data_IF_680788517746
#
_entry.id   IF_680788517746
#
_cell.length_a   1.000
_cell.length_b   1.000
_cell.length_c   1.000
_cell.angle_alpha   90.00
_cell.angle_beta   90.00
_cell.angle_gamma   90.00
#
_symmetry.space_group_name_H-M   'P 1'
#
loop_
_entity.id
_entity.type
_entity.pdbx_description
1 polymer ?
#
# COMPACT_ATOMS: atom_id res chain seq x y z
N UNK A 1 -38.48 40.48 -22.27
CA UNK A 1 -37.85 39.13 -21.77
C UNK A 1 -36.49 39.66 -21.69
N UNK A 2 -35.55 39.36 -21.29
CA UNK A 2 -33.98 39.53 -21.10
C UNK A 2 -33.91 37.95 -20.52
N UNK A 3 -32.84 37.34 -21.52
CA UNK A 3 -32.69 35.94 -21.68
C UNK A 3 -31.44 36.11 -20.35
N UNK A 4 -32.09 35.15 -19.56
CA UNK A 4 -31.18 34.80 -18.27
C UNK A 4 -30.20 33.79 -18.15
N UNK A 5 -29.02 34.22 -18.15
CA UNK A 5 -27.46 33.60 -18.45
C UNK A 5 -27.80 32.50 -17.24
N UNK A 6 -27.11 31.66 -18.30
CA UNK A 6 -27.25 29.78 -17.55
C UNK A 6 -25.89 30.02 -16.16
N UNK A 7 -26.85 29.99 -14.92
CA UNK A 7 -25.89 29.89 -13.73
C UNK A 7 -24.73 28.56 -13.88
N UNK A 8 -23.65 28.78 -14.26
CA UNK A 8 -22.70 27.57 -14.60
C UNK A 8 -22.78 26.92 -13.28
N UNK A 9 -22.79 25.66 -13.05
CA UNK A 9 -22.95 24.64 -11.80
C UNK A 9 -21.67 24.79 -11.37
N UNK A 10 -21.21 24.94 -10.19
CA UNK A 10 -20.14 24.75 -9.59
C UNK A 10 -19.82 23.26 -9.50
N UNK A 11 -18.44 22.76 -10.39
CA UNK A 11 -18.40 21.21 -9.99
C UNK A 11 -19.06 20.79 -8.98
N UNK A 12 -19.00 19.59 -8.40
CA UNK A 12 -19.55 19.08 -7.24
C UNK A 12 -18.08 18.86 -6.48
N UNK A 13 -18.03 19.29 -5.13
CA UNK A 13 -17.01 19.50 -4.00
C UNK A 13 -16.31 18.32 -4.50
N UNK A 14 -14.76 17.88 -4.10
CA UNK A 14 -14.66 16.56 -4.08
C UNK A 14 -14.64 16.31 -2.74
N UNK A 15 -15.33 14.90 -2.50
CA UNK A 15 -15.68 14.63 -0.80
C UNK A 15 -14.53 14.70 -0.01
N UNK A 16 -13.61 13.57 -0.69
CA UNK A 16 -12.47 13.64 0.25
C UNK A 16 -10.94 14.43 0.11
N UNK A 17 -11.55 15.77 -0.37
CA UNK A 17 -11.02 16.66 -0.29
C UNK A 17 -9.88 17.44 1.40
N UNK A 18 -11.16 17.41 2.20
CA UNK A 18 -10.95 17.93 3.91
C UNK A 18 -9.73 16.76 4.12
N UNK A 19 -10.50 15.25 3.81
CA UNK A 19 -9.41 14.46 4.22
C UNK A 19 -8.25 14.22 3.92
N UNK A 20 -7.91 14.77 2.57
CA UNK A 20 -6.54 14.64 1.98
C UNK A 20 -5.81 15.99 1.87
N UNK A 21 -6.30 16.92 2.66
CA UNK A 21 -5.53 17.97 3.01
C UNK A 21 -5.15 17.87 4.54
N UNK A 22 -5.92 17.02 5.40
CA UNK A 22 -5.39 16.88 6.94
C UNK A 22 -4.19 15.69 6.69
N UNK A 23 -4.52 14.63 6.17
CA UNK A 23 -3.21 13.39 5.89
C UNK A 23 -1.95 14.01 4.96
N UNK A 24 -2.18 14.99 4.65
CA UNK A 24 -0.81 15.66 3.68
C UNK A 24 -0.45 16.41 4.85
N UNK A 25 -0.98 17.02 5.82
CA UNK A 25 -0.33 17.99 6.63
C UNK A 25 0.30 17.28 8.24
N UNK A 26 -0.07 15.57 8.03
CA UNK A 26 1.15 14.42 9.38
C UNK A 26 1.99 14.57 9.34
N UNK A 27 2.56 15.50 10.43
CA UNK A 27 3.85 14.73 10.78
C UNK A 27 4.16 13.43 10.77
N UNK A 28 5.26 13.23 9.60
CA UNK A 28 6.03 11.87 10.01
C UNK A 28 6.73 11.18 11.26
N UNK A 29 6.27 9.88 11.59
CA UNK A 29 7.39 9.33 12.63
C UNK A 29 8.96 10.25 12.44
N UNK A 30 9.54 9.70 13.74
CA UNK A 30 10.79 9.71 13.44
C UNK A 30 11.41 8.84 13.00
N UNK A 31 12.40 8.80 12.55
CA UNK A 31 13.28 8.03 11.75
C UNK A 31 13.61 6.58 12.48
N UNK A 32 13.45 5.72 12.34
CA UNK A 32 14.26 4.29 13.46
C UNK A 32 15.45 4.47 13.39
N UNK A 33 16.02 4.20 14.68
CA UNK A 33 17.61 4.02 15.33
C UNK A 33 18.09 3.09 13.38
N UNK A 34 17.63 1.88 13.56
CA UNK A 34 18.02 1.28 12.37
C UNK A 34 16.98 0.44 11.41
N UNK A 35 17.25 0.08 10.33
CA UNK A 35 16.04 -0.63 9.36
C UNK A 35 15.99 -2.29 10.12
N UNK A 36 15.19 -2.84 9.20
CA UNK A 36 15.14 -4.28 9.36
C UNK A 36 16.05 -5.13 8.68
N UNK A 37 16.84 -6.00 9.22
CA UNK A 37 18.61 -6.35 8.93
C UNK A 37 19.28 -5.47 8.10
N UNK A 38 19.18 -4.33 8.50
CA UNK A 38 20.11 -3.00 7.72
C UNK A 38 20.00 -3.49 6.34
N UNK A 39 18.35 -3.64 5.91
CA UNK A 39 18.31 -3.83 4.64
C UNK A 39 17.23 -2.76 4.25
N UNK A 40 17.35 -1.95 2.90
CA UNK A 40 15.76 -1.25 2.59
C UNK A 40 15.08 -1.67 1.28
N UNK A 41 14.04 -2.42 1.96
CA UNK A 41 13.37 -3.31 1.18
C UNK A 41 11.95 -2.32 -0.29
N UNK A 42 13.05 -2.16 -1.42
CA UNK A 42 12.60 -1.19 -1.96
C UNK A 42 11.19 -1.60 -3.20
N UNK A 43 11.85 -3.44 -3.00
CA UNK A 43 11.07 -4.28 -4.32
C UNK A 43 10.18 -5.29 -3.60
N UNK A 44 9.07 -5.90 -3.41
CA UNK A 44 8.63 -6.73 -3.21
C UNK A 44 9.13 -8.28 -3.71
N UNK A 45 9.05 -8.90 -2.38
CA UNK A 45 9.64 -10.41 -2.79
C UNK A 45 8.04 -11.41 -2.89
N UNK A 46 7.24 -10.81 -2.94
CA UNK A 46 5.62 -11.29 -3.03
C UNK A 46 5.39 -12.24 -4.61
N UNK A 47 5.64 -12.88 -4.60
CA UNK A 47 4.78 -13.61 -5.80
C UNK A 47 4.07 -14.29 -6.50
N UNK A 48 3.36 -14.32 -5.51
CA UNK A 48 1.61 -14.48 -5.66
C UNK A 48 0.66 -13.69 -5.14
N UNK A 49 0.60 -12.53 -5.00
CA UNK A 49 -0.24 -11.98 -4.74
C UNK A 49 -1.68 -12.15 -5.23
N UNK A 50 -1.91 -12.50 -6.05
CA UNK A 50 -2.96 -12.69 -6.96
C UNK A 50 -3.84 -14.14 -5.97
N UNK A 51 -3.16 -14.44 -5.08
CA UNK A 51 -4.09 -15.29 -4.11
C UNK A 51 -4.81 -14.16 -2.91
N UNK A 52 -4.56 -12.70 -3.19
CA UNK A 52 -5.82 -12.12 -2.42
C UNK A 52 -6.50 -11.30 -3.45
N UNK A 53 -6.38 -11.72 -4.73
CA UNK A 53 -7.90 -10.92 -5.55
C UNK A 53 -8.96 -10.94 -5.60
N UNK A 54 -9.05 -12.89 -5.43
CA UNK A 54 -10.54 -12.85 -5.58
C UNK A 54 -11.53 -12.17 -3.94
N UNK A 55 -10.70 -11.17 -2.86
CA UNK A 55 -11.06 -11.11 -1.91
C UNK A 55 -11.35 -9.47 -2.05
N UNK A 56 -10.30 -8.70 -2.85
CA UNK A 56 -10.40 -7.73 -2.86
C UNK A 56 -10.69 -6.93 -4.50
N UNK A 57 -10.95 -8.10 -5.41
CA UNK A 57 -11.08 -6.87 -6.81
C UNK A 57 -12.37 -6.03 -6.50
N UNK A 58 -12.38 -4.53 -6.80
CA UNK A 58 -13.66 -3.72 -6.99
C UNK A 58 -13.58 -3.25 -5.58
N UNK A 59 -13.12 -3.49 -4.28
CA UNK A 59 -13.86 -3.26 -3.10
C UNK A 59 -13.86 -1.64 -2.78
N UNK A 60 -12.93 -1.01 -3.58
CA UNK A 60 -12.93 0.36 -3.64
C UNK A 60 -12.81 0.63 -1.86
N UNK A 61 -13.12 2.02 -1.25
CA UNK A 61 -13.07 2.69 -0.55
C UNK A 61 -12.05 2.96 -0.33
N UNK A 62 -10.91 3.08 1.43
CA UNK A 62 -9.96 3.62 1.82
C UNK A 62 -8.94 2.29 1.67
N UNK A 63 -7.66 2.73 0.80
CA UNK A 63 -6.95 0.95 1.26
C UNK A 63 -5.79 1.70 1.93
N UNK A 64 -4.57 1.41 3.09
CA UNK A 64 -4.17 1.16 4.19
C UNK A 64 -2.97 0.13 3.30
N UNK A 65 -1.71 0.43 3.31
CA UNK A 65 -0.62 -0.77 3.06
C UNK A 65 1.07 -0.07 3.20
N UNK A 66 1.97 -1.70 3.59
CA UNK A 66 2.81 -0.75 3.87
C UNK A 66 4.04 -1.47 2.94
N UNK A 67 5.40 -1.11 2.64
CA UNK A 67 6.05 -1.50 1.20
C UNK A 67 5.52 -1.01 0.08
N UNK A 68 6.20 -1.57 -0.87
CA UNK A 68 6.54 -0.54 -2.05
C UNK A 68 5.21 -1.28 -3.14
N UNK A 69 6.04 -2.15 -4.30
CA UNK A 69 5.23 -1.82 -5.99
C UNK A 69 4.05 -2.90 -5.57
N UNK A 70 3.80 -3.31 -4.47
CA UNK A 70 2.34 -4.97 -4.33
C UNK A 70 1.38 -4.34 -4.04
N UNK A 71 1.77 -2.57 -3.24
CA UNK A 71 0.52 -1.85 -3.32
C UNK A 71 -0.10 -1.21 -4.85
N UNK A 72 0.38 -1.07 -5.92
CA UNK A 72 0.47 -0.81 -6.64
C UNK A 72 -0.36 -2.04 -7.50
N UNK A 73 -0.41 -3.22 -7.76
CA UNK A 73 -1.19 -4.13 -7.67
C UNK A 73 -1.96 -4.34 -7.23
N UNK A 74 -2.03 -4.42 -5.67
CA UNK A 74 -3.38 -4.58 -5.12
C UNK A 74 -4.00 -3.49 -5.52
N UNK A 75 -4.08 -2.05 -5.58
CA UNK A 75 -4.95 -1.41 -5.97
C UNK A 75 -5.04 -0.96 -7.53
N UNK A 76 -4.59 -1.52 -8.38
CA UNK A 76 -5.27 -2.11 -9.56
C UNK A 76 -6.15 -3.04 -9.90
N UNK A 77 -6.02 -3.84 -8.96
CA UNK A 77 -7.50 -4.83 -8.50
C UNK A 77 -8.42 -4.14 -7.29
N UNK A 78 -8.35 -3.80 -6.34
CA UNK A 78 -8.95 -3.20 -5.17
C UNK A 78 -9.88 -1.66 -5.48
N UNK A 79 -9.11 -0.75 -6.63
CA UNK A 79 -9.84 0.21 -6.96
C UNK A 79 -10.14 1.41 -6.14
N UNK A 80 -9.22 1.29 -4.94
CA UNK A 80 -9.77 2.12 -4.05
C UNK A 80 -10.11 3.91 -4.27
N UNK A 81 -11.00 4.23 -3.38
CA UNK A 81 -11.16 6.30 -3.68
C UNK A 81 -9.76 6.82 -3.16
N UNK A 82 -9.19 6.05 -1.92
CA UNK A 82 -7.91 7.01 -2.02
C UNK A 82 -6.54 5.69 -0.94
N UNK A 83 -5.88 5.90 -1.09
CA UNK A 83 -4.78 4.99 -1.05
C UNK A 83 -3.64 5.48 0.25
N UNK A 84 -3.53 4.86 1.59
CA UNK A 84 -2.31 5.78 2.46
C UNK A 84 -1.33 4.81 2.61
N UNK A 85 -0.28 4.81 2.13
CA UNK A 85 0.76 4.09 2.60
C UNK A 85 1.63 4.93 3.44
N UNK A 86 1.92 3.89 4.41
CA UNK A 86 2.96 4.00 5.92
C UNK A 86 3.59 3.12 5.76
N UNK A 87 4.86 3.10 6.03
CA UNK A 87 6.12 2.77 6.25
C UNK A 87 7.39 3.26 7.17
N UNK A 88 7.79 2.70 7.77
CA UNK A 88 8.88 3.29 8.54
C UNK A 88 10.47 3.95 8.02
N UNK A 89 10.36 3.44 6.45
CA UNK A 89 11.70 3.75 5.85
C UNK A 89 11.35 4.76 4.93
N UNK A 90 12.01 5.80 5.19
CA UNK A 90 12.00 6.97 4.24
C UNK A 90 12.07 6.91 2.95
N UNK A 91 12.73 5.79 2.75
CA UNK A 91 13.39 5.48 0.79
C UNK A 91 12.16 4.72 0.77
N UNK A 92 11.17 4.08 1.22
CA UNK A 92 10.31 3.77 0.80
C UNK A 92 9.20 4.56 0.49
N UNK A 93 8.91 5.47 1.17
CA UNK A 93 7.89 6.83 1.27
C UNK A 93 8.17 7.72 -0.16
N UNK A 94 9.77 7.57 -0.31
CA UNK A 94 10.39 8.33 -1.44
C UNK A 94 9.67 8.37 -2.53
N UNK A 95 10.29 6.45 -2.69
CA UNK A 95 9.53 5.29 -3.50
C UNK A 95 8.47 5.65 -4.57
N UNK A 96 7.56 5.71 -3.34
CA UNK A 96 6.13 6.13 -4.02
C UNK A 96 5.74 7.39 -4.22
N UNK A 97 6.18 8.61 -4.05
CA UNK A 97 6.42 9.64 -4.04
C UNK A 97 6.93 9.72 -5.75
N UNK A 98 8.51 8.98 -6.18
CA UNK A 98 8.76 8.62 -7.61
C UNK A 98 7.64 7.77 -8.66
N UNK A 99 7.27 6.48 -7.72
CA UNK A 99 6.38 6.07 -8.58
C UNK A 99 4.74 6.88 -9.19
N UNK A 100 4.45 7.31 -7.97
CA UNK A 100 3.50 8.94 -8.71
C UNK A 100 3.78 9.44 -9.04
N UNK A 101 4.99 10.50 -9.62
CA UNK A 101 5.37 11.07 -10.66
C UNK A 101 4.95 10.62 -12.09
N UNK A 102 5.97 9.03 -12.06
CA UNK A 102 6.11 8.58 -13.28
C UNK A 102 5.06 7.95 -13.38
N UNK A 103 3.56 7.40 -12.81
CA UNK A 103 2.24 6.99 -13.38
C UNK A 103 2.01 8.37 -13.98
N UNK A 104 1.83 9.68 -13.12
CA UNK A 104 1.11 10.81 -13.70
C UNK A 104 1.15 11.06 -14.92
N UNK A 105 2.46 11.09 -15.41
CA UNK A 105 3.40 11.09 -16.69
C UNK A 105 3.07 10.23 -17.51
N UNK A 106 2.89 8.66 -17.62
CA UNK A 106 3.22 7.90 -18.64
C UNK A 106 1.36 7.69 -18.87
N UNK A 107 0.83 8.08 -20.02
CA UNK A 107 -0.32 7.20 -20.66
C UNK A 107 -0.61 5.93 -20.87
N UNK A 108 0.36 5.39 -20.51
CA UNK A 108 0.33 3.84 -20.96
C UNK A 108 1.30 3.04 -20.13
N UNK A 109 0.99 1.59 -19.71
CA UNK A 109 1.89 0.82 -19.08
C UNK A 109 3.24 0.68 -19.65
N UNK A 110 3.38 1.23 -20.87
CA UNK A 110 4.63 1.04 -21.46
C UNK A 110 5.56 2.30 -21.41
N UNK A 111 5.01 3.24 -21.31
CA UNK A 111 5.54 4.35 -20.85
C UNK A 111 6.04 4.49 -19.56
N UNK A 112 4.99 3.99 -18.41
CA UNK A 112 5.54 3.66 -17.33
C UNK A 112 7.01 2.94 -17.24
N UNK A 113 7.11 1.88 -17.83
CA UNK A 113 8.35 0.94 -17.70
C UNK A 113 9.53 1.47 -18.72
N UNK A 114 9.62 2.30 -19.29
CA UNK A 114 10.01 3.07 -20.51
C UNK A 114 10.14 4.00 -18.89
N UNK A 115 10.20 4.44 -18.48
CA UNK A 115 10.73 5.17 -17.51
C UNK A 115 11.21 4.77 -16.25
N UNK A 116 10.98 3.61 -15.89
CA UNK A 116 12.15 2.94 -14.84
C UNK A 116 13.29 2.50 -16.06
N UNK A 117 13.59 2.48 -17.13
CA UNK A 117 14.50 2.42 -18.24
C UNK A 117 16.07 2.83 -18.36
N UNK A 118 17.11 2.21 -18.99
CA UNK A 118 18.18 3.14 -19.09
C UNK A 118 17.74 4.05 -20.20
N UNK A 119 16.37 4.25 -21.21
CA UNK A 119 16.61 5.12 -22.04
C UNK A 119 15.25 6.13 -21.77
N UNK A 120 14.39 5.95 -20.34
CA UNK A 120 14.05 7.00 -19.98
C UNK A 120 14.34 7.78 -18.38
N UNK A 121 15.53 7.23 -18.20
CA UNK A 121 16.44 7.92 -17.34
C UNK A 121 16.46 9.38 -17.15
N UNK A 122 16.97 9.95 -18.36
CA UNK A 122 16.63 11.60 -17.93
C UNK A 122 15.61 12.29 -17.99
N UNK A 123 14.78 11.74 -18.72
CA UNK A 123 12.92 12.11 -18.37
C UNK A 123 12.71 12.24 -17.47
N UNK A 124 12.67 10.75 -16.76
CA UNK A 124 12.06 10.68 -15.11
C UNK A 124 12.78 11.27 -14.47
N UNK A 125 14.06 11.99 -14.19
CA UNK A 125 14.99 12.63 -13.48
C UNK A 125 14.08 14.38 -13.86
N UNK A 126 14.26 14.65 -14.98
CA UNK A 126 13.75 15.72 -15.33
C UNK A 126 11.93 15.95 -14.79
N UNK A 127 11.38 14.71 -14.76
CA UNK A 127 10.08 14.86 -13.98
C UNK A 127 9.94 15.30 -12.24
N UNK A 128 10.88 14.19 -12.00
CA UNK A 128 11.22 14.58 -10.24
C UNK A 128 11.67 15.99 -10.08
N UNK A 129 12.76 16.37 -10.64
CA UNK A 129 12.91 17.60 -10.95
C UNK A 129 12.46 18.83 -10.85
N UNK A 130 10.73 18.98 -11.45
CA UNK A 130 9.86 19.76 -11.86
C UNK A 130 9.09 19.50 -10.61
N UNK A 131 8.80 18.40 -10.20
CA UNK A 131 7.53 18.55 -9.00
C UNK A 131 8.09 17.90 -7.74
N UNK A 132 9.18 17.96 -7.38
CA UNK A 132 9.64 17.65 -5.86
C UNK A 132 10.14 19.06 -4.94
N UNK A 133 9.36 19.14 -3.87
CA UNK A 133 10.26 20.17 -3.13
C UNK A 133 12.03 20.54 -3.22
N UNK A 134 12.13 21.28 -2.95
CA UNK A 134 13.47 21.90 -3.35
C UNK A 134 14.49 20.66 -2.29
N UNK A 135 14.10 20.60 -1.08
CA UNK A 135 14.89 20.09 -0.16
C UNK A 135 14.67 18.64 -0.67
N UNK A 136 13.52 17.76 -1.51
CA UNK A 136 13.58 16.77 -1.87
C UNK A 136 14.50 15.91 -3.30
N UNK A 137 14.17 16.68 -3.71
CA UNK A 137 15.24 16.76 -5.42
C UNK A 137 16.66 15.92 -5.13
N UNK A 138 17.23 16.16 -4.53
CA UNK A 138 18.33 15.88 -4.55
C UNK A 138 18.45 13.76 -3.61
N UNK A 139 17.66 13.67 -2.87
CA UNK A 139 17.38 13.09 -2.47
C UNK A 139 16.34 11.37 -3.06
N UNK A 140 15.00 12.15 -3.94
CA UNK A 140 14.53 11.73 -4.90
C UNK A 140 15.15 11.35 -6.37
N UNK A 141 16.11 12.01 -6.68
CA UNK A 141 17.52 11.35 -7.73
C UNK A 141 18.21 10.74 -7.43
N UNK A 142 18.74 10.56 -6.31
CA UNK A 142 19.93 9.92 -6.01
C UNK A 142 18.97 8.10 -5.41
N UNK A 143 17.93 8.46 -5.10
CA UNK A 143 16.82 7.23 -4.82
C UNK A 143 16.68 6.59 -6.06
N UNK A 144 15.95 7.36 -6.85
CA UNK A 144 15.58 7.14 -8.32
C UNK A 144 16.54 6.09 -9.03
N UNK A 145 17.81 6.74 -9.01
CA UNK A 145 18.89 5.80 -9.68
C UNK A 145 19.48 5.29 -9.06
N UNK A 146 19.73 4.58 -7.80
CA UNK A 146 20.11 3.63 -7.12
C UNK A 146 19.44 2.26 -7.24
N UNK A 147 17.61 2.53 -7.35
CA UNK A 147 16.62 1.65 -7.41
C UNK A 147 16.40 0.88 -8.88
N UNK A 148 16.70 1.94 -9.71
CA UNK A 148 16.04 1.79 -10.88
C UNK A 148 15.68 0.67 -11.48
N UNK A 149 17.06 -0.38 -11.52
CA UNK A 149 17.36 -1.17 -11.79
C UNK A 149 16.51 -2.70 -11.39
N UNK A 150 16.69 -2.28 -9.87
CA UNK A 150 15.75 -3.52 -9.32
C UNK A 150 14.22 -2.97 -9.26
N UNK A 151 13.96 -1.76 -9.25
CA UNK A 151 12.48 -2.17 -9.62
C UNK A 151 12.11 -1.94 -11.02
N UNK A 152 12.74 -1.77 -12.21
CA UNK A 152 12.28 -2.55 -13.78
C UNK A 152 12.67 -3.78 -14.08
N UNK A 153 13.39 -4.87 -13.32
CA UNK A 153 13.36 -6.11 -13.23
C UNK A 153 12.03 -6.62 -12.31
N UNK A 154 11.79 -6.07 -11.16
CA UNK A 154 10.74 -6.41 -10.24
C UNK A 154 9.67 -6.27 -11.36
N UNK A 155 9.84 -5.62 -11.92
CA UNK A 155 8.36 -5.54 -12.72
C UNK A 155 7.81 -6.15 -13.99
N UNK A 156 9.43 -6.29 -14.48
CA UNK A 156 9.35 -7.24 -15.49
C UNK A 156 9.14 -8.85 -15.37
N UNK A 157 9.78 -9.02 -14.08
CA UNK A 157 9.56 -10.66 -13.43
C UNK A 157 8.00 -10.77 -13.18
N UNK A 158 7.60 -9.64 -12.83
CA UNK A 158 5.90 -9.99 -12.18
C UNK A 158 5.24 -9.93 -13.38
N UNK A 159 5.22 -9.25 -14.36
CA UNK A 159 4.43 -9.05 -15.68
C UNK A 159 4.88 -10.84 -16.18
N UNK A 160 5.72 -11.00 -16.32
CA UNK A 160 6.16 -12.29 -16.81
C UNK A 160 5.22 -13.28 -16.36
N UNK A 161 5.31 -13.77 -14.98
CA UNK A 161 4.68 -14.61 -13.82
C UNK A 161 3.50 -14.33 -14.19
N UNK A 162 2.88 -13.03 -14.05
CA UNK A 162 1.53 -12.80 -14.19
C UNK A 162 0.67 -13.35 -15.41
N UNK A 163 1.73 -13.29 -16.12
CA UNK A 163 1.78 -13.83 -18.40
C UNK A 163 1.52 -15.62 -17.85
N UNK A 164 2.54 -16.32 -17.08
CA UNK A 164 2.59 -17.26 -17.08
C UNK A 164 1.42 -18.70 -16.13
N UNK A 165 0.70 -17.53 -15.12
CA UNK A 165 -0.07 -17.86 -14.29
C UNK A 165 -2.21 -17.49 -14.63
N UNK A 166 -1.53 -16.84 -15.88
CA UNK A 166 -2.98 -16.23 -16.57
C UNK A 166 -4.22 -15.14 -15.77
N UNK A 167 -2.80 -14.58 -15.01
CA UNK A 167 -3.20 -13.36 -13.98
C UNK A 167 -3.45 -12.20 -14.98
N UNK A 168 -4.07 -11.58 -14.89
CA UNK A 168 -4.09 -9.96 -15.38
C UNK A 168 -4.14 -9.18 -14.48
N UNK A 169 -3.11 -7.81 -14.52
CA UNK A 169 -3.09 -6.48 -13.43
C UNK A 169 -2.80 -5.59 -14.04
N UNK A 170 -2.74 -4.45 -13.32
CA UNK A 170 -1.90 -2.94 -14.22
C UNK A 170 -0.76 -3.40 -15.35
N UNK A 171 -0.34 -4.38 -15.02
CA UNK A 171 0.74 -4.77 -16.19
C UNK A 171 0.44 -4.93 -17.53
N UNK A 172 -0.77 -5.27 -17.33
CA UNK A 172 -1.21 -6.00 -18.96
C UNK A 172 -2.32 -5.47 -19.37
N UNK A 173 -2.77 -4.94 -18.57
CA UNK A 173 -4.86 -4.57 -18.56
C UNK A 173 -4.27 -3.30 -18.45
N UNK A 174 -5.05 -2.61 -19.86
CA UNK A 174 -5.18 -0.78 -19.38
C UNK A 174 -6.06 -0.40 -18.86
N UNK A 175 -7.30 -0.78 -18.34
CA UNK A 175 -8.35 -0.49 -17.47
C UNK A 175 -7.81 -0.43 -16.30
N UNK A 176 -7.15 -1.84 -15.82
CA UNK A 176 -6.89 -1.82 -14.32
C UNK A 176 -4.99 -0.26 -14.15
N UNK A 177 -4.88 -0.53 -15.58
CA UNK A 177 -3.85 0.75 -15.09
C UNK A 177 -3.94 2.15 -15.70
N UNK A 178 -5.53 2.34 -16.18
CA UNK A 178 -5.74 3.68 -15.95
C UNK A 178 -6.33 4.07 -14.91
N UNK A 179 -6.62 2.97 -13.99
CA UNK A 179 -8.21 3.29 -12.96
C UNK A 179 -6.66 3.82 -11.34
N UNK A 180 -5.55 2.72 -11.97
CA UNK A 180 -4.03 2.93 -10.98
C UNK A 180 -3.78 4.51 -11.22
N UNK A 181 -3.22 4.97 -12.39
CA UNK A 181 -3.10 5.95 -12.95
C UNK A 181 -3.88 7.52 -12.02
N UNK A 182 -4.74 6.93 -12.54
CA UNK A 182 -6.76 7.89 -11.77
C UNK A 182 -6.06 8.24 -10.46
N UNK A 183 -5.49 7.63 -9.55
CA UNK A 183 -5.02 8.37 -8.49
C UNK A 183 -3.87 8.74 -8.11
N UNK A 184 -2.99 8.47 -8.78
CA UNK A 184 -1.86 9.17 -9.07
C UNK A 184 -2.12 10.72 -9.54
N UNK A 185 -3.04 11.23 -10.38
CA UNK A 185 -3.40 12.28 -11.35
C UNK A 185 -4.18 13.03 -10.42
N UNK A 186 -5.23 12.03 -9.79
CA UNK A 186 -6.22 12.66 -8.36
C UNK A 186 -5.49 13.14 -7.32
N UNK A 187 -4.35 13.19 -7.30
CA UNK A 187 -3.33 12.79 -5.79
C UNK A 187 -4.40 12.19 -4.80
N UNK A 188 -4.75 10.68 -4.79
CA UNK A 188 -5.39 10.12 -4.02
C UNK A 188 -4.62 9.16 -3.39
N UNK A 189 -3.13 9.73 -3.62
CA UNK A 189 -2.26 8.36 -2.91
C UNK A 189 -1.74 9.47 -2.01
N UNK A 190 -1.39 8.62 -0.51
CA UNK A 190 -0.88 9.69 0.75
C UNK A 190 0.42 8.56 0.74
N UNK A 191 1.89 8.90 0.96
CA UNK A 191 2.97 8.15 1.42
C UNK A 191 3.36 8.80 2.49
N UNK A 192 3.53 8.33 3.67
CA UNK A 192 3.79 9.12 5.37
C UNK A 192 5.08 8.21 5.84
N UNK A 193 5.58 8.59 6.47
CA UNK A 193 6.61 7.91 7.39
C UNK A 193 6.02 7.21 8.68
N UNK A 194 5.82 6.20 8.82
CA UNK A 194 5.04 5.94 10.14
C UNK A 194 5.27 4.68 10.36
N UNK A 195 5.47 3.85 11.98
CA UNK A 195 5.30 2.67 12.45
C UNK A 195 4.32 2.36 13.23
N UNK A 196 3.55 0.76 12.92
CA UNK A 196 2.59 0.44 13.16
C UNK A 196 2.77 0.10 14.68
N UNK A 197 3.65 -0.13 15.12
CA UNK A 197 3.96 -0.53 16.88
C UNK A 197 4.45 0.59 18.04
N UNK A 198 4.32 2.38 17.28
CA UNK A 198 4.19 3.08 18.70
C UNK A 198 3.15 4.02 18.40
N UNK A 199 2.07 4.71 19.30
CA UNK A 199 1.94 5.70 18.94
C UNK A 199 2.18 7.42 18.75
N UNK A 200 1.21 7.41 16.93
CA UNK A 200 2.27 8.61 15.58
C UNK A 200 1.30 8.09 14.75
N UNK A 201 1.80 8.01 13.63
CA UNK A 201 1.48 8.60 12.00
C UNK A 201 -0.22 7.45 11.80
N UNK A 202 0.03 6.11 13.06
CA UNK A 202 -1.17 5.17 12.18
C UNK A 202 -2.44 5.57 12.97
N UNK A 203 -2.24 5.98 14.01
CA UNK A 203 -3.20 6.62 15.41
C UNK A 203 -3.79 7.93 14.90
N UNK A 204 -3.33 8.56 14.16
CA UNK A 204 -3.38 10.25 13.30
C UNK A 204 -4.08 9.94 11.84
N UNK A 205 -3.76 9.09 11.24
CA UNK A 205 -4.68 8.31 10.01
C UNK A 205 -5.86 7.67 10.27
N UNK A 206 -5.95 6.85 11.86
CA UNK A 206 -7.09 6.31 12.29
C UNK A 206 -7.91 7.36 12.52
N UNK A 207 -7.67 8.24 13.64
CA UNK A 207 -8.83 9.99 13.62
C UNK A 207 -9.23 10.49 12.45
N UNK A 208 -8.19 11.02 11.92
CA UNK A 208 -8.87 11.75 10.39
C UNK A 208 -9.76 10.57 9.61
N UNK A 209 -9.96 9.36 9.62
CA UNK A 209 -10.58 8.91 8.29
C UNK A 209 -11.91 8.54 9.57
N UNK A 210 -12.12 8.26 10.91
CA UNK A 210 -13.16 8.55 11.54
C UNK A 210 -14.16 9.84 11.53
N UNK A 211 -13.53 10.78 11.60
CA UNK A 211 -13.78 12.55 11.51
C UNK A 211 -14.28 12.31 9.80
N UNK A 212 -13.89 11.67 9.03
CA UNK A 212 -14.39 11.96 7.69
C UNK A 212 -15.38 10.93 7.19
N UNK A 213 -15.84 10.14 7.92
CA UNK A 213 -16.77 8.69 7.92
C UNK A 213 -16.08 8.08 6.91
N UNK A 214 -14.37 7.70 6.68
CA UNK A 214 -13.88 6.85 5.50
C UNK A 214 -13.85 5.58 6.69
N UNK A 215 -13.48 4.67 6.07
CA UNK A 215 -13.87 3.15 6.49
C UNK A 215 -12.98 3.03 5.51
N UNK A 216 -11.73 1.75 6.44
CA UNK A 216 -10.60 1.21 5.50
C UNK A 216 -11.13 -0.35 4.81
N UNK A 217 -10.56 -0.58 3.47
CA UNK A 217 -11.38 -1.93 2.85
C UNK A 217 -10.40 -2.70 3.05
N UNK A 218 -9.37 -2.21 2.42
CA UNK A 218 -8.22 -2.91 2.76
C UNK A 218 -7.20 -2.42 3.52
N UNK A 219 -6.55 -3.51 4.29
CA UNK A 219 -5.06 -2.66 5.08
C UNK A 219 -4.35 -3.95 5.03
N UNK A 220 -2.73 -3.94 4.12
CA UNK A 220 -2.10 -4.35 3.81
C UNK A 220 -1.06 -4.36 4.90
N UNK A 221 -0.60 -5.50 5.42
CA UNK A 221 0.71 -5.07 6.36
C UNK A 221 1.91 -6.23 5.98
N UNK A 222 2.01 -6.71 4.87
CA UNK A 222 3.01 -7.52 4.40
C UNK A 222 3.25 -8.30 5.50
N UNK A 223 4.47 -8.82 5.84
CA UNK A 223 5.21 -9.63 6.71
C UNK A 223 5.94 -8.93 7.52
N UNK A 224 5.39 -7.54 8.55
CA UNK A 224 5.57 -6.99 9.37
C UNK A 224 5.75 -7.56 10.76
N UNK A 225 4.02 -8.12 10.96
CA UNK A 225 4.53 -8.72 12.07
C UNK A 225 5.16 -9.93 12.57
N UNK A 226 5.73 -9.92 11.46
CA UNK A 226 6.59 -11.21 11.85
C UNK A 226 7.54 -10.56 13.03
N UNK A 227 8.03 -9.85 12.81
CA UNK A 227 9.49 -8.58 13.36
C UNK A 227 9.34 -8.24 14.52
N UNK A 228 7.91 -8.20 15.39
CA UNK A 228 7.19 -7.58 16.78
C UNK A 228 6.33 -8.77 17.31
N UNK A 229 6.51 -8.87 18.55
CA UNK A 229 5.29 -9.02 19.40
C UNK A 229 4.16 -8.04 19.28
N UNK A 230 3.12 -8.51 19.95
CA UNK A 230 1.77 -7.75 19.42
C UNK A 230 1.80 -6.91 20.78
N UNK A 231 2.87 -5.67 21.40
CA UNK A 231 2.36 -5.01 22.03
C UNK A 231 1.32 -3.73 21.89
N UNK A 232 1.13 -3.72 23.08
CA UNK A 232 -0.47 -2.35 23.70
C UNK A 232 -0.56 -1.02 22.27
N UNK A 233 0.76 -0.77 22.14
CA UNK A 233 1.04 0.31 21.01
C UNK A 233 0.11 -0.31 19.49
N UNK A 234 1.32 -1.42 19.09
CA UNK A 234 0.08 -1.91 17.88
C UNK A 234 -1.28 -2.37 17.98
N UNK A 235 -1.47 -2.86 18.94
CA UNK A 235 -3.07 -3.11 19.19
C UNK A 235 -3.99 -2.04 19.35
N UNK A 236 -3.36 -0.98 19.40
CA UNK A 236 -4.11 0.53 19.85
C UNK A 236 -4.35 0.93 18.78
N UNK A 237 -3.54 0.40 17.47
CA UNK A 237 -3.19 1.21 16.16
C UNK A 237 -4.25 0.45 15.58
N UNK A 238 -4.16 -1.14 15.91
CA UNK A 238 -4.78 -1.76 14.60
C UNK A 238 -6.60 -1.50 15.34
N UNK A 239 -6.58 -1.31 16.25
CA UNK A 239 -8.36 -1.11 17.08
C UNK A 239 -8.29 0.16 16.51
N UNK A 240 -7.51 1.80 16.75
CA UNK A 240 -8.00 2.30 15.63
C UNK A 240 -8.36 2.65 14.21
N UNK A 241 -7.97 1.82 13.50
CA UNK A 241 -8.52 1.81 12.03
C UNK A 241 -10.07 1.28 11.93
N UNK A 242 -10.75 2.25 11.06
CA UNK A 242 -11.90 1.98 10.97
C UNK A 242 -12.58 0.76 10.31
N UNK A 243 -12.13 -0.11 10.15
CA UNK A 243 -12.19 -1.72 10.10
C UNK A 243 -13.49 -2.19 10.49
N UNK A 244 -14.75 -2.99 9.19
CA UNK A 244 -15.67 -3.37 9.95
C UNK A 244 -15.44 -4.81 8.95
N UNK A 245 -16.97 -5.33 9.41
CA UNK A 245 -17.00 -6.74 8.42
C UNK A 245 -16.58 -7.00 7.08
N UNK A 246 -16.92 -5.81 5.94
CA UNK A 246 -16.49 -5.60 4.60
C UNK A 246 -15.23 -5.16 4.55
N UNK A 247 -14.08 -5.11 5.25
CA UNK A 247 -12.73 -4.69 5.47
C UNK A 247 -11.87 -6.22 5.66
N UNK A 248 -10.99 -6.61 4.99
CA UNK A 248 -9.81 -7.33 4.59
C UNK A 248 -8.44 -6.79 5.26
N UNK A 249 -8.10 -7.60 5.86
CA UNK A 249 -6.51 -7.61 5.91
C UNK A 249 -6.16 -8.47 5.27
N UNK A 250 -4.60 -8.01 4.79
CA UNK A 250 -4.06 -8.94 4.30
C UNK A 250 -2.08 -9.03 5.04
N UNK A 251 -1.61 -10.30 4.95
CA UNK A 251 -0.40 -10.33 5.46
C UNK A 251 0.06 -11.67 5.17
N UNK A 252 1.29 -11.70 4.93
CA UNK A 252 1.99 -12.22 4.53
C UNK A 252 2.97 -13.54 5.93
N UNK A 253 3.37 -14.84 5.81
CA UNK A 253 4.45 -15.05 6.88
C UNK A 253 5.28 -16.05 5.49
N UNK A 254 6.65 -16.18 6.53
CA UNK A 254 7.53 -17.03 5.25
C UNK A 254 6.85 -18.88 5.61
N UNK A 255 7.10 -19.12 4.16
CA UNK A 255 7.11 -20.31 3.67
C UNK A 255 7.93 -21.39 3.29
N UNK A 256 7.27 -22.39 3.57
CA UNK A 256 8.40 -23.46 2.63
C UNK A 256 8.19 -24.15 1.30
N UNK A 257 8.67 -24.50 0.12
CA UNK A 257 9.96 -24.56 0.20
C UNK A 257 10.48 -23.31 0.17
N UNK A 258 10.10 -22.41 -0.31
CA UNK A 258 10.41 -20.80 -0.37
C UNK A 258 9.49 -20.06 -1.08
N UNK A 259 8.76 -18.86 -0.04
CA UNK A 259 7.96 -17.41 -0.55
C UNK A 259 7.34 -17.57 0.50
N UNK A 260 6.14 -17.19 0.71
CA UNK A 260 5.01 -16.55 1.80
C UNK A 260 3.60 -17.50 1.74
N UNK A 261 3.27 -17.97 2.61
CA UNK A 261 1.84 -17.54 2.85
C UNK A 261 1.39 -17.10 2.60
N UNK A 262 -0.05 -16.69 2.57
CA UNK A 262 -1.14 -15.33 2.01
C UNK A 262 -1.92 -15.66 2.97
N UNK A 263 -2.17 -14.52 4.28
CA UNK A 263 -3.01 -14.55 5.27
C UNK A 263 -4.35 -13.64 4.57
N UNK A 264 -5.08 -13.91 4.67
CA UNK A 264 -6.94 -12.88 5.08
C UNK A 264 -7.46 -12.89 5.90
N UNK A 265 -7.82 -11.70 6.61
CA UNK A 265 -9.00 -11.86 7.63
C UNK A 265 -10.09 -10.99 7.54
N UNK A 266 -10.76 -10.92 8.19
CA UNK A 266 -11.50 -9.75 7.95
C UNK A 266 -11.75 -8.88 8.90
N UNK A 267 -11.47 -7.76 8.81
CA UNK A 267 -11.31 -6.34 9.95
C UNK A 267 -12.13 -6.90 11.20
N UNK A 268 -13.49 -6.62 11.53
CA UNK A 268 -14.14 -6.78 12.35
C UNK A 268 -13.49 -8.04 13.85
N UNK A 269 -13.37 -8.86 12.51
CA UNK A 269 -12.44 -10.28 13.20
C UNK A 269 -10.99 -9.90 13.69
N UNK A 270 -10.13 -8.69 13.08
CA UNK A 270 -8.93 -8.04 13.88
C UNK A 270 -9.32 -7.75 14.51
N UNK A 271 -10.27 -6.79 15.04
CA UNK A 271 -10.44 -6.02 16.03
C UNK A 271 -10.69 -6.88 17.11
N UNK A 272 -11.52 -8.19 17.17
CA UNK A 272 -11.81 -9.04 17.73
C UNK A 272 -10.55 -10.10 18.30
N UNK A 273 -9.77 -10.17 17.56
CA UNK A 273 -8.50 -10.75 18.23
C UNK A 273 -7.34 -9.80 18.87
N UNK A 274 -7.21 -8.28 18.74
CA UNK A 274 -6.91 -7.08 19.28
C UNK A 274 -7.31 -7.17 20.12
N UNK A 275 -8.20 -7.28 20.75
CA UNK A 275 -8.87 -7.41 22.43
C UNK A 275 -8.31 -8.62 22.95
N UNK A 276 -7.98 -9.50 22.14
CA UNK A 276 -7.64 -10.69 23.43
C UNK A 276 -6.53 -10.78 23.85
N UNK A 277 -6.45 -10.96 25.12
CA UNK A 277 -5.25 -11.20 25.70
C UNK A 277 -4.33 -12.18 25.67
N UNK A 278 -4.78 -13.39 24.93
CA UNK A 278 -3.56 -14.37 24.67
C UNK A 278 -3.13 -14.22 23.07
N UNK A 279 -3.22 -13.51 22.30
CA UNK A 279 -3.09 -12.89 21.09
C UNK A 279 -1.85 -11.72 20.87
N UNK A 280 -0.54 -12.37 20.90
CA UNK A 280 0.75 -11.84 20.80
C UNK A 280 1.32 -11.83 19.87
N UNK A 281 1.42 -12.45 18.95
CA UNK A 281 2.16 -12.58 17.80
C UNK A 281 0.93 -13.23 16.04
N UNK A 282 1.24 -12.90 15.40
CA UNK A 282 0.92 -13.39 13.91
C UNK A 282 0.91 -14.63 13.58
N UNK A 283 1.99 -15.30 14.82
CA UNK A 283 2.18 -17.07 14.39
C UNK A 283 0.72 -17.39 15.12
N UNK A 284 0.75 -16.84 16.55
CA UNK A 284 -0.40 -17.29 17.37
C UNK A 284 -1.89 -17.21 16.75
N UNK A 285 -1.68 -15.74 16.12
CA UNK A 285 -2.95 -15.76 14.99
C UNK A 285 -3.51 -16.73 14.33
N UNK A 286 -2.13 -17.20 13.88
CA UNK A 286 -2.77 -18.04 12.58
C UNK A 286 -2.17 -19.20 13.08
N UNK A 287 -2.78 -19.65 13.99
CA UNK A 287 -2.93 -20.74 14.80
C UNK A 287 -1.78 -21.75 14.92
N UNK A 288 -0.40 -21.28 14.88
CA UNK A 288 0.99 -21.83 13.96
C UNK A 288 0.88 -22.59 15.02
N UNK A 289 1.26 -24.48 14.85
CA UNK A 289 1.59 -25.40 16.06
C UNK A 289 2.97 -25.52 16.24
N UNK A 290 3.52 -25.94 17.37
CA UNK A 290 4.76 -25.82 17.38
C UNK A 290 5.52 -27.36 16.75
N UNK A 291 6.49 -27.55 15.71
CA UNK A 291 6.74 -28.43 14.63
C UNK A 291 5.76 -28.70 13.37
N UNK A 292 5.12 -27.84 13.38
CA UNK A 292 4.09 -27.04 12.12
C UNK A 292 5.18 -26.18 11.11
N UNK A 293 5.29 -26.20 9.54
CA UNK A 293 5.63 -25.30 8.81
C UNK A 293 4.29 -25.05 7.70
N UNK A 294 4.53 -23.88 7.53
CA UNK A 294 3.87 -23.13 6.88
C UNK A 294 3.97 -23.39 5.35
N UNK A 295 3.26 -23.66 4.31
CA UNK A 295 3.28 -23.69 3.19
C UNK A 295 3.65 -22.54 2.28
N UNK A 296 4.57 -22.40 1.23
CA UNK A 296 4.16 -21.14 0.56
C UNK A 296 3.27 -21.03 -0.67
N UNK A 297 3.35 -19.99 -1.28
CA UNK A 297 1.86 -20.31 -2.11
C UNK A 297 0.76 -20.53 -1.75
N UNK A 298 0.42 -20.55 -0.67
CA UNK A 298 -0.89 -20.81 -0.26
C UNK A 298 -1.59 -20.08 0.24
N UNK A 299 -3.07 -19.31 0.17
CA UNK A 299 -3.90 -18.87 0.69
C UNK A 299 -4.73 -19.49 1.83
N UNK A 300 -4.53 -18.17 3.06
CA UNK A 300 -4.95 -18.77 4.03
C UNK A 300 -6.03 -17.59 4.81
N UNK A 301 -7.58 -18.27 4.78
CA UNK A 301 -8.58 -17.74 5.34
C UNK A 301 -8.59 -17.60 6.93
N UNK A 302 -8.63 -16.39 7.93
CA UNK A 302 -8.45 -16.72 9.40
C UNK A 302 -9.52 -16.72 9.95
N UNK A 303 -10.71 -17.67 9.53
CA UNK A 303 -12.23 -17.72 9.89
C UNK A 303 -12.13 -17.31 11.45
N UNK A 304 -11.48 -18.11 12.54
CA UNK A 304 -11.55 -18.64 14.00
C UNK A 304 -11.63 -17.09 14.89
N UNK A 305 -12.68 -17.65 15.59
CA UNK A 305 -12.74 -16.36 16.55
C UNK A 305 -11.47 -16.74 17.26
N UNK A 306 -10.91 -15.33 18.11
CA UNK A 306 -10.15 -15.29 18.96
C UNK A 306 -10.30 -16.19 20.06
N UNK A 307 -8.75 -17.43 20.45
CA UNK A 307 -8.99 -18.40 21.66
C UNK A 307 -9.25 -17.47 23.54
#
# INVERSE_FOLDING_TARGET
DAPVAPVAASAPKDPLAPLLAGLRELKSDPPPPATTNDTHYLVSNERRLDLYRPDIDGLGGVYVGVGTDQNLVMAGWSRPALMILVDFDQQVVDLHAIHGELLRASPDVAAFLRLWSAEGEREALSLLARHAGEDARPRLAALYRSSRVDVARRLEVLARRYRELDVRSYLDTPADYAALRELFVKRRVVAVRGDFTHDGVVRRIAALLREHDQRVRVLYLSNIEQYFTYKRAFKDNMLALPLDESSVVLRTLPGRPAGFQYLLQRGDRLHEWMRAPRVWSVYRLRGLKKGEHLEANQRWVLEAAPP
#
